data_IF_288104368329
#
_entry.id   IF_288104368329
#
_cell.length_a   1.000
_cell.length_b   1.000
_cell.length_c   1.000
_cell.angle_alpha   90.00
_cell.angle_beta   90.00
_cell.angle_gamma   90.00
#
_symmetry.space_group_name_H-M   'P 1'
#
loop_
_entity.id
_entity.type
_entity.pdbx_description
1 polymer ?
#
# COMPACT_ATOMS: atom_id res chain seq x y z
N UNK A 1 18.56 -9.27 3.56
CA UNK A 1 17.26 -8.16 4.52
C UNK A 1 16.30 -8.96 3.12
N UNK A 2 16.13 -9.17 2.31
CA UNK A 2 14.89 -9.39 1.51
C UNK A 2 14.22 -10.80 1.63
N UNK A 3 15.27 -11.43 2.22
CA UNK A 3 14.71 -12.53 3.10
C UNK A 3 13.74 -12.80 3.89
N UNK A 4 14.11 -11.53 4.95
CA UNK A 4 12.92 -11.19 6.27
C UNK A 4 11.78 -10.59 5.57
N UNK A 5 11.65 -9.93 4.31
CA UNK A 5 10.40 -9.27 3.72
C UNK A 5 9.85 -10.64 3.34
N UNK A 6 9.83 -11.14 2.60
CA UNK A 6 9.56 -12.35 2.12
C UNK A 6 9.25 -13.15 3.09
N UNK A 7 9.61 -13.73 4.20
CA UNK A 7 8.94 -14.23 5.56
C UNK A 7 7.65 -13.83 6.02
N UNK A 8 8.08 -12.40 6.31
CA UNK A 8 7.21 -11.26 6.45
C UNK A 8 5.66 -11.58 6.00
N UNK A 9 5.90 -10.99 4.66
CA UNK A 9 4.91 -11.73 3.36
C UNK A 9 3.98 -12.78 3.82
N UNK A 10 4.69 -13.80 3.98
CA UNK A 10 4.14 -15.27 3.92
C UNK A 10 3.49 -15.14 5.04
N UNK A 11 4.08 -14.66 6.25
CA UNK A 11 3.23 -14.46 7.47
C UNK A 11 1.97 -13.72 7.49
N UNK A 12 2.29 -12.97 6.58
CA UNK A 12 0.64 -12.19 6.53
C UNK A 12 -0.17 -12.81 5.76
N UNK A 13 0.56 -13.45 4.73
CA UNK A 13 -0.67 -14.48 4.30
C UNK A 13 -1.29 -15.21 4.83
N UNK A 14 -0.42 -15.84 5.74
CA UNK A 14 -0.80 -17.11 6.67
C UNK A 14 -2.13 -16.24 7.69
N UNK A 15 -1.52 -14.91 8.39
CA UNK A 15 -2.69 -14.56 9.14
C UNK A 15 -3.99 -13.96 8.32
N UNK A 16 -3.73 -13.47 7.57
CA UNK A 16 -5.15 -13.27 6.46
C UNK A 16 -5.88 -14.74 6.10
N UNK A 17 -5.58 -15.38 6.17
CA UNK A 17 -6.04 -17.38 5.72
C UNK A 17 -6.38 -17.51 7.16
N UNK A 18 -6.00 -17.30 8.58
CA UNK A 18 -6.22 -17.71 9.44
C UNK A 18 -7.35 -16.72 10.56
N UNK A 19 -7.38 -15.59 10.12
CA UNK A 19 -8.02 -14.94 10.61
C UNK A 19 -9.92 -14.76 9.68
N UNK A 20 -9.32 -14.89 8.33
CA UNK A 20 -10.48 -15.01 7.38
C UNK A 20 -11.37 -16.38 7.71
N UNK A 21 -10.38 -17.68 7.83
CA UNK A 21 -10.84 -19.00 8.58
C UNK A 21 -11.82 -18.54 9.81
N UNK A 22 -11.12 -17.66 10.77
CA UNK A 22 -12.27 -17.34 12.13
C UNK A 22 -13.67 -16.93 11.95
N UNK A 23 -13.20 -15.72 11.22
CA UNK A 23 -14.93 -15.20 10.86
C UNK A 23 -15.74 -15.57 9.91
N UNK A 24 -14.91 -15.86 8.87
CA UNK A 24 -15.70 -16.08 7.57
C UNK A 24 -15.87 -17.71 6.77
N UNK A 25 -14.85 -18.82 7.92
CA UNK A 25 -15.19 -19.72 7.44
C UNK A 25 -13.82 -20.25 6.47
N UNK A 26 -13.56 -21.48 5.98
CA UNK A 26 -12.64 -22.30 5.62
C UNK A 26 -12.86 -21.92 3.79
N UNK A 27 -13.69 -21.93 3.77
CA UNK A 27 -13.63 -21.59 2.32
C UNK A 27 -13.55 -19.98 1.63
N UNK A 28 -14.03 -18.93 2.50
CA UNK A 28 -13.59 -17.20 2.14
C UNK A 28 -11.97 -17.32 2.90
N UNK A 29 -11.04 -18.24 3.28
CA UNK A 29 -10.22 -18.07 3.69
C UNK A 29 -9.22 -18.68 2.61
N UNK A 30 -9.91 -19.87 1.59
CA UNK A 30 -8.82 -20.38 0.84
C UNK A 30 -8.74 -18.99 -0.18
N UNK A 31 -9.86 -18.36 -0.97
CA UNK A 31 -10.17 -17.47 -2.08
C UNK A 31 -9.11 -15.99 -1.47
N UNK A 32 -9.83 -15.96 -0.07
CA UNK A 32 -8.38 -15.02 0.87
C UNK A 32 -7.18 -14.68 0.36
N UNK A 33 -6.59 -16.10 0.93
CA UNK A 33 -5.25 -16.28 1.07
C UNK A 33 -4.90 -16.21 -1.00
N UNK A 34 -5.53 -17.25 -1.72
CA UNK A 34 -5.52 -16.88 -3.10
C UNK A 34 -5.74 -16.01 -3.54
N UNK A 35 -5.85 -14.68 -3.20
CA UNK A 35 -6.30 -12.99 -3.35
C UNK A 35 -5.04 -12.58 -3.28
N UNK A 36 -4.80 -12.86 -2.27
CA UNK A 36 -3.64 -12.15 -1.40
C UNK A 36 -2.42 -12.13 -2.08
N UNK A 37 -1.85 -13.71 -2.36
CA UNK A 37 -0.55 -13.85 -3.17
C UNK A 37 -0.58 -13.34 -4.21
N UNK A 38 -1.72 -13.13 -5.13
CA UNK A 38 -1.54 -13.41 -6.17
C UNK A 38 -2.16 -11.54 -6.74
N UNK A 39 -2.15 -10.82 -5.42
CA UNK A 39 -2.55 -9.28 -5.93
C UNK A 39 -1.40 -8.56 -6.52
N UNK A 40 -1.20 -8.21 -7.29
CA UNK A 40 0.50 -7.74 -8.09
C UNK A 40 0.90 -6.65 -7.32
N UNK A 41 0.02 -5.80 -6.55
CA UNK A 41 0.96 -4.79 -5.53
C UNK A 41 1.57 -5.16 -4.93
N UNK A 42 0.86 -6.53 -3.69
CA UNK A 42 1.34 -6.52 -2.76
C UNK A 42 2.36 -7.74 -2.56
N UNK A 43 2.00 -8.04 -3.79
CA UNK A 43 3.36 -9.45 -4.23
C UNK A 43 4.89 -8.38 -4.53
N UNK A 44 4.37 -7.16 -5.21
CA UNK A 44 5.39 -6.79 -5.79
C UNK A 44 6.76 -6.02 -4.63
N UNK A 45 5.55 -5.39 -3.80
CA UNK A 45 6.58 -5.01 -2.16
C UNK A 45 6.81 -6.09 -1.32
N UNK A 46 6.16 -7.43 -1.00
CA UNK A 46 6.38 -8.55 -0.33
C UNK A 46 8.04 -8.65 -0.35
N UNK A 47 9.01 -8.33 -1.53
CA UNK A 47 10.03 -8.60 -1.50
C UNK A 47 11.38 -7.53 -1.23
N UNK A 48 10.53 -6.24 -1.70
CA UNK A 48 11.12 -5.04 -1.43
C UNK A 48 11.39 -4.73 -0.34
N UNK A 49 12.39 -4.36 0.13
CA UNK A 49 13.24 -3.60 1.45
C UNK A 49 12.70 -2.47 2.01
N UNK A 50 11.41 -2.11 2.69
CA UNK A 50 10.77 -1.21 2.78
C UNK A 50 9.64 -1.34 3.85
N UNK A 51 9.02 -0.25 4.47
CA UNK A 51 8.27 0.25 5.64
C UNK A 51 6.70 -0.21 5.45
N UNK A 52 6.11 -0.12 4.26
CA UNK A 52 5.08 -0.74 3.60
C UNK A 52 4.44 -1.75 3.92
N UNK A 53 4.75 -3.38 3.91
CA UNK A 53 4.07 -4.47 3.83
C UNK A 53 3.94 -4.66 6.05
N UNK A 54 5.34 -3.93 6.50
CA UNK A 54 5.11 -3.84 7.83
C UNK A 54 4.44 -3.52 8.50
N UNK A 55 4.02 -1.89 8.30
CA UNK A 55 2.84 -1.47 8.53
C UNK A 55 1.55 -2.13 8.46
N UNK A 56 1.38 -2.58 7.15
CA UNK A 56 -0.21 -3.03 6.63
C UNK A 56 -0.30 -4.27 7.04
N UNK A 57 0.63 -5.14 7.87
CA UNK A 57 0.79 -6.16 8.54
C UNK A 57 0.57 -5.89 9.67
N UNK A 58 0.98 -5.05 11.05
CA UNK A 58 1.15 -4.79 12.20
C UNK A 58 -0.62 -4.13 12.69
N UNK A 59 -1.03 -2.57 11.55
CA UNK A 59 -2.10 -2.48 11.16
C UNK A 59 -3.31 -3.46 10.87
N UNK A 60 -3.23 -3.98 10.35
CA UNK A 60 -4.13 -5.20 10.05
C UNK A 60 -4.24 -6.49 11.59
N UNK A 61 -3.39 -7.08 12.07
CA UNK A 61 -3.44 -7.53 12.87
C UNK A 61 -4.15 -6.50 14.56
N UNK A 62 -3.37 -6.11 14.47
CA UNK A 62 -4.13 -4.42 15.54
C UNK A 62 -5.81 -4.33 15.22
N UNK A 63 -5.93 -4.42 14.55
CA UNK A 63 -7.59 -4.34 14.30
C UNK A 63 -7.93 -5.57 14.60
N UNK A 64 -7.34 -6.65 14.36
CA UNK A 64 -8.15 -8.00 14.31
C UNK A 64 -8.17 -8.02 16.17
N UNK A 65 -7.21 -7.78 16.45
CA UNK A 65 -6.98 -7.64 18.02
C UNK A 65 -7.87 -7.03 19.23
N UNK A 66 -7.56 -5.54 18.52
CA UNK A 66 -8.77 -4.88 18.84
C UNK A 66 -9.91 -5.70 18.99
N UNK A 67 -10.85 -5.72 18.18
CA UNK A 67 -11.90 -6.15 17.97
C UNK A 67 -12.13 -7.38 19.12
N UNK A 68 -11.08 -8.20 18.86
CA UNK A 68 -11.22 -9.73 19.87
C UNK A 68 -11.01 -8.90 21.72
N UNK A 69 -10.00 -7.81 21.26
CA UNK A 69 -10.03 -6.70 23.11
C UNK A 69 -11.86 -6.73 23.53
N UNK A 70 -12.16 -6.00 22.44
CA UNK A 70 -13.62 -5.07 22.32
C UNK A 70 -14.92 -6.37 22.91
N UNK A 71 -14.62 -7.49 22.10
CA UNK A 71 -15.60 -8.99 22.19
C UNK A 71 -15.87 -9.12 23.76
N UNK A 72 -14.60 -9.67 24.19
CA UNK A 72 -14.02 -10.21 25.35
C UNK A 72 -13.59 -9.43 26.80
N UNK A 73 -13.36 -8.63 26.35
CA UNK A 73 -12.74 -7.72 27.10
C UNK A 73 -11.53 -8.46 27.90
N UNK A 74 -10.88 -9.38 27.29
CA UNK A 74 -9.46 -10.04 28.22
C UNK A 74 -8.48 -9.46 27.97
N UNK A 75 -7.67 -9.19 29.05
CA UNK A 75 -6.07 -8.38 29.25
C UNK A 75 -5.57 -8.84 28.48
N UNK A 76 -5.46 -10.37 27.72
CA UNK A 76 -4.66 -11.18 26.87
C UNK A 76 -4.65 -10.09 25.56
N UNK A 77 -6.11 -9.95 25.45
CA UNK A 77 -5.40 -9.07 24.00
C UNK A 77 -5.60 -7.89 23.89
N UNK A 78 -5.69 -6.92 24.64
CA UNK A 78 -5.28 -5.55 25.12
C UNK A 78 -3.67 -5.66 25.25
N UNK A 79 -3.18 -6.64 25.22
CA UNK A 79 -1.74 -6.86 25.52
C UNK A 79 -1.04 -7.50 24.38
N UNK A 80 -1.85 -8.07 23.39
CA UNK A 80 -1.32 -8.41 21.97
C UNK A 80 -1.53 -7.05 21.20
N UNK A 81 -2.53 -6.44 21.39
CA UNK A 81 -2.90 -5.13 20.41
C UNK A 81 -1.87 -4.04 21.13
N UNK A 82 -1.71 -3.93 22.17
CA UNK A 82 -0.53 -2.97 22.84
C UNK A 82 0.83 -2.98 21.92
N UNK A 83 1.17 -4.75 22.01
CA UNK A 83 2.62 -4.88 21.15
C UNK A 83 2.46 -4.88 19.55
N UNK A 84 1.34 -5.16 18.80
CA UNK A 84 1.19 -4.41 17.63
C UNK A 84 1.06 -3.56 17.28
N UNK A 85 0.01 -2.72 18.05
CA UNK A 85 -0.08 -1.17 17.67
C UNK A 85 1.40 -0.60 17.96
N UNK A 86 2.21 -1.05 19.21
CA UNK A 86 3.31 -0.30 19.15
C UNK A 86 4.31 -0.99 18.06
N UNK A 87 4.60 -2.03 17.58
CA UNK A 87 5.02 -2.60 16.01
C UNK A 87 4.69 -1.95 14.82
N UNK A 88 3.34 -1.17 14.91
CA UNK A 88 3.38 -0.67 13.74
C UNK A 88 3.44 1.04 13.89
N UNK A 89 3.80 1.56 14.75
CA UNK A 89 4.66 3.05 14.84
C UNK A 89 5.77 2.96 14.70
N UNK A 90 6.50 1.99 15.16
CA UNK A 90 7.97 1.78 14.59
C UNK A 90 8.19 1.19 13.24
N UNK A 91 7.18 0.56 12.73
CA UNK A 91 7.06 0.20 11.08
C UNK A 91 7.14 1.64 10.70
N UNK A 92 6.35 2.32 10.35
CA UNK A 92 5.83 3.41 9.92
C UNK A 92 5.20 4.50 10.51
N UNK A 93 5.70 5.70 10.47
CA UNK A 93 5.07 7.10 11.66
C UNK A 93 3.63 7.18 10.80
N UNK A 94 2.95 6.88 9.90
CA UNK A 94 1.63 7.31 9.33
C UNK A 94 0.54 6.09 9.98
N UNK A 95 1.17 5.08 10.59
CA UNK A 95 0.02 4.02 11.69
C UNK A 95 -0.46 5.13 12.18
N UNK A 96 0.16 6.35 13.03
CA UNK A 96 -0.78 7.04 14.05
C UNK A 96 -2.25 7.25 13.63
N UNK A 97 -2.61 6.48 12.23
CA UNK A 97 -4.25 6.50 11.54
C UNK A 97 -4.73 5.68 12.72
N UNK A 98 -4.30 4.91 13.01
CA UNK A 98 -4.72 3.65 13.98
C UNK A 98 -5.50 4.18 15.32
N UNK A 99 -4.94 5.27 15.79
CA UNK A 99 -6.31 5.71 16.88
C UNK A 99 -7.38 6.13 16.24
N UNK A 100 -7.89 6.86 15.35
CA UNK A 100 -9.20 7.45 15.33
C UNK A 100 -9.86 6.13 14.34
N UNK A 101 -8.87 5.21 14.06
CA UNK A 101 -9.52 3.90 13.52
C UNK A 101 -9.86 2.55 14.79
N UNK A 102 -9.52 2.73 15.48
CA UNK A 102 -9.73 1.91 16.71
C UNK A 102 -10.67 2.56 17.07
N UNK A 103 -11.00 3.62 17.60
CA UNK A 103 -11.96 4.74 18.28
C UNK A 103 -12.97 4.36 16.95
N UNK A 104 -13.07 4.53 15.97
CA UNK A 104 -14.22 4.63 15.19
C UNK A 104 -14.64 2.59 15.10
N UNK A 105 -13.79 2.03 15.07
CA UNK A 105 -14.28 0.38 15.73
C UNK A 105 -14.77 0.39 16.60
N UNK A 106 -14.44 0.92 18.00
CA UNK A 106 -15.14 0.92 18.85
C UNK A 106 -16.68 1.50 19.32
N UNK A 107 -16.48 2.50 18.29
CA UNK A 107 -17.87 3.61 18.87
C UNK A 107 -18.91 2.61 17.90
N UNK A 108 -18.62 2.14 16.47
CA UNK A 108 -19.45 1.18 15.65
C UNK A 108 -19.79 0.03 16.63
N UNK A 109 -19.17 -0.77 16.81
CA UNK A 109 -19.13 -1.75 17.81
C UNK A 109 -20.19 -1.36 19.17
N UNK A 110 -19.86 -0.64 19.96
CA UNK A 110 -20.59 -0.25 20.65
C UNK A 110 -22.05 0.52 20.54
N UNK A 111 -22.61 0.82 19.46
CA UNK A 111 -23.64 1.11 18.83
C UNK A 111 -24.62 0.39 18.15
N UNK A 112 -24.11 -0.24 16.92
CA UNK A 112 -24.42 -1.46 16.42
C UNK A 112 -24.29 -2.79 16.83
N UNK A 113 -23.03 -3.33 17.56
CA UNK A 113 -23.34 -4.75 18.42
C UNK A 113 -23.67 -4.59 19.82
N UNK A 114 -23.04 -3.67 20.38
CA UNK A 114 -24.02 -3.37 21.92
C UNK A 114 -25.01 -2.95 22.19
N UNK A 115 -25.52 -2.08 21.16
CA UNK A 115 -26.76 -1.39 21.23
C UNK A 115 -26.88 -0.36 22.44
N UNK A 116 -25.70 0.10 22.50
CA UNK A 116 -25.71 1.37 23.82
C UNK A 116 -26.48 2.78 23.47
N UNK A 117 -27.13 2.90 24.57
CA UNK A 117 -27.63 4.42 24.33
C UNK A 117 -26.33 6.12 24.43
N UNK A 118 -26.64 6.65 24.12
CA UNK A 118 -25.70 8.27 23.88
C UNK A 118 -25.55 7.99 25.68
N UNK A 119 -26.66 8.15 26.23
CA UNK A 119 -26.53 8.15 27.70
C UNK A 119 -25.09 7.52 28.63
N UNK A 120 -24.99 6.46 28.18
CA UNK A 120 -23.97 5.01 28.31
C UNK A 120 -22.91 5.71 27.66
N UNK A 121 -22.92 6.45 26.63
CA UNK A 121 -21.58 6.47 25.95
C UNK A 121 -20.49 7.03 26.59
N UNK A 122 -20.38 8.45 27.19
CA UNK A 122 -19.05 8.97 28.15
C UNK A 122 -18.44 7.49 28.92
N UNK A 123 -19.63 6.84 29.86
CA UNK A 123 -19.19 5.60 30.73
C UNK A 123 -18.33 4.48 29.86
N UNK A 124 -18.37 4.59 28.64
CA UNK A 124 -18.19 3.87 27.86
C UNK A 124 -16.48 4.22 27.23
N UNK A 125 -16.76 5.74 27.04
CA UNK A 125 -15.51 6.19 26.61
C UNK A 125 -14.49 6.30 27.71
N UNK A 126 -14.79 6.49 28.93
CA UNK A 126 -13.95 6.54 30.62
C UNK A 126 -13.32 5.01 30.63
N UNK A 127 -14.15 4.01 30.31
CA UNK A 127 -13.55 2.87 30.13
C UNK A 127 -12.56 2.29 29.38
N UNK A 128 -12.34 3.37 28.51
CA UNK A 128 -11.24 3.11 27.36
C UNK A 128 -10.00 3.94 27.74
N UNK A 129 -9.63 4.25 28.50
CA UNK A 129 -8.93 5.61 29.47
C UNK A 129 -7.50 4.42 29.16
N UNK A 130 -7.94 3.76 30.90
CA UNK A 130 -6.98 2.63 30.90
C UNK A 130 -6.39 2.06 30.18
N UNK A 131 -6.98 0.93 29.31
CA UNK A 131 -6.69 0.62 28.25
C UNK A 131 -5.91 1.17 27.22
N UNK A 132 -5.98 2.82 26.94
CA UNK A 132 -5.25 3.67 25.76
C UNK A 132 -4.07 3.75 26.56
N UNK A 133 -4.31 3.95 27.96
CA UNK A 133 -2.83 4.48 28.11
C UNK A 133 -2.03 3.42 28.60
N UNK A 134 -2.18 2.20 28.44
CA UNK A 134 -1.70 1.40 28.83
C UNK A 134 -1.11 0.71 27.15
N UNK A 135 -1.85 1.17 25.96
CA UNK A 135 -1.27 0.92 24.53
C UNK A 135 -0.02 1.78 24.82
N UNK A 136 -0.13 3.04 25.04
CA UNK A 136 0.66 4.61 24.67
C UNK A 136 2.38 4.16 25.77
N UNK A 137 1.90 3.65 27.20
CA UNK A 137 2.61 3.18 27.60
C UNK A 137 3.74 1.79 27.04
N UNK A 138 3.24 0.79 26.63
CA UNK A 138 3.86 0.23 25.53
C UNK A 138 4.66 -0.01 24.62
N UNK A 139 3.38 1.36 23.72
CA UNK A 139 4.42 2.32 22.41
C UNK A 139 5.47 2.62 22.89
N UNK A 140 5.43 3.28 23.67
CA UNK A 140 7.15 4.12 24.30
C UNK A 140 7.96 3.23 24.68
N UNK A 141 7.64 2.30 25.74
CA UNK A 141 8.80 0.91 25.62
C UNK A 141 9.02 0.92 24.96
N UNK A 142 8.26 0.13 23.57
CA UNK A 142 9.24 -0.64 22.33
C UNK A 142 9.43 0.36 21.56
N UNK A 143 9.07 1.76 21.56
CA UNK A 143 10.04 2.44 20.64
C UNK A 143 11.50 2.90 21.50
N UNK A 144 11.25 3.21 22.54
CA UNK A 144 12.55 3.23 23.45
C UNK A 144 13.50 2.14 23.64
N UNK A 145 13.15 1.27 23.29
CA UNK A 145 13.90 -0.03 23.24
C UNK A 145 14.43 -0.09 22.03
N UNK A 146 13.70 0.13 20.69
CA UNK A 146 13.88 -0.28 19.53
C UNK A 146 15.08 0.90 19.15
N UNK A 147 14.81 1.96 19.49
CA UNK A 147 15.94 2.89 19.42
C UNK A 147 17.63 2.95 20.44
N UNK A 148 17.46 1.52 21.02
CA UNK A 148 18.71 1.46 22.08
C UNK A 148 18.81 1.98 23.28
N UNK A 149 17.18 2.59 23.88
CA UNK A 149 17.45 3.20 24.99
C UNK A 149 18.50 4.25 25.27
N UNK A 150 18.34 5.13 24.32
CA UNK A 150 19.04 6.51 24.28
C UNK A 150 18.73 7.38 25.67
N UNK A 151 19.61 7.22 26.64
CA UNK A 151 19.67 8.37 27.78
C UNK A 151 20.68 9.11 27.76
N UNK A 152 20.89 9.85 26.39
CA UNK A 152 21.43 10.80 25.83
C UNK A 152 20.89 11.20 24.53
N UNK A 153 20.78 12.79 24.15
CA UNK A 153 20.79 13.44 22.52
C UNK A 153 22.09 13.32 22.09
N UNK A 154 22.29 12.07 21.38
CA UNK A 154 22.85 12.12 19.91
C UNK A 154 23.04 13.62 19.43
N UNK A 155 24.28 14.25 19.15
CA UNK A 155 24.60 15.13 18.82
C UNK A 155 24.28 15.03 17.42
N UNK A 156 24.07 13.99 16.62
CA UNK A 156 23.35 13.52 15.45
C UNK A 156 22.07 14.66 14.51
N UNK A 157 21.40 14.39 16.06
CA UNK A 157 19.93 15.42 16.22
C UNK A 157 19.96 16.78 16.01
N UNK A 158 21.06 17.49 16.34
CA UNK A 158 21.37 18.80 15.99
C UNK A 158 22.36 18.81 14.68
N UNK A 159 21.45 19.53 13.64
CA UNK A 159 22.23 19.74 12.67
C UNK A 159 21.64 21.65 12.57
N UNK A 160 23.18 22.32 12.52
CA UNK A 160 22.65 23.48 12.96
C UNK A 160 22.84 24.31 11.31
N UNK A 161 22.21 23.22 10.06
CA UNK A 161 22.29 23.40 9.14
C UNK A 161 20.60 23.15 8.41
N UNK A 162 19.60 22.30 9.79
CA UNK A 162 18.22 22.50 9.95
C UNK A 162 17.74 22.88 10.50
N UNK A 163 17.04 24.07 9.87
CA UNK A 163 16.56 25.43 10.52
C UNK A 163 15.24 25.36 10.55
N UNK A 164 14.37 24.11 10.39
CA UNK A 164 13.39 23.82 10.20
C UNK A 164 12.90 22.72 11.68
N UNK A 165 13.12 22.54 12.65
CA UNK A 165 13.13 21.95 13.72
C UNK A 165 12.94 23.11 14.69
N UNK A 166 11.92 22.63 15.51
CA UNK A 166 11.17 23.72 16.49
C UNK A 166 12.39 23.73 17.59
N UNK A 167 12.68 25.62 18.03
CA UNK A 167 13.79 25.47 19.06
C UNK A 167 13.72 24.68 20.17
N UNK A 168 12.56 24.22 20.69
CA UNK A 168 12.21 23.49 21.69
C UNK A 168 12.85 21.82 21.70
N UNK A 169 12.70 21.51 20.31
CA UNK A 169 13.79 20.01 19.72
C UNK A 169 14.76 20.07 19.53
N UNK A 170 15.62 21.36 18.90
CA UNK A 170 17.18 21.52 18.70
C UNK A 170 17.74 21.71 20.01
N UNK A 171 17.24 21.91 21.37
CA UNK A 171 17.68 21.95 22.51
C UNK A 171 18.20 20.99 23.10
N UNK A 172 17.55 20.05 22.52
CA UNK A 172 17.49 18.49 23.18
C UNK A 172 17.42 18.64 24.56
N UNK A 173 16.67 19.23 25.56
CA UNK A 173 16.08 19.71 26.80
C UNK A 173 15.36 18.58 27.27
N UNK A 174 14.09 18.43 26.22
CA UNK A 174 12.42 18.16 26.19
C UNK A 174 12.95 16.11 25.93
N UNK A 175 13.81 15.77 25.58
CA UNK A 175 14.08 14.58 24.92
C UNK A 175 14.95 14.10 26.69
N UNK A 176 16.27 14.96 26.45
CA UNK A 176 17.03 14.82 27.98
C UNK A 176 15.83 14.40 29.54
N UNK A 177 15.20 15.09 29.84
CA UNK A 177 14.58 15.25 30.65
C UNK A 177 13.29 14.04 30.77
N UNK A 178 12.94 13.80 29.23
CA UNK A 178 12.18 12.10 29.54
C UNK A 178 12.30 10.91 29.28
N UNK A 179 14.24 10.78 28.68
CA UNK A 179 14.40 10.24 28.45
C UNK A 179 13.75 9.17 26.94
N UNK A 180 13.46 10.72 26.18
CA UNK A 180 12.21 9.89 24.69
C UNK A 180 13.42 10.00 23.59
N UNK A 181 13.25 9.02 22.93
CA UNK A 181 14.18 8.76 21.52
C UNK A 181 13.60 9.53 20.49
N UNK A 182 14.46 10.90 20.47
CA UNK A 182 14.93 11.98 20.14
C UNK A 182 14.59 11.93 18.56
N UNK A 183 15.34 10.83 18.38
CA UNK A 183 15.28 10.49 16.58
C UNK A 183 14.34 10.41 15.97
N UNK A 184 13.42 9.41 16.64
CA UNK A 184 11.65 8.80 16.17
C UNK A 184 10.93 10.12 16.27
N UNK A 185 11.32 11.35 16.99
CA UNK A 185 10.47 12.27 16.94
C UNK A 185 10.83 13.17 16.24
N UNK A 186 12.45 13.09 15.42
CA UNK A 186 12.67 14.26 14.35
C UNK A 186 11.74 13.47 13.07
N UNK A 187 11.76 12.28 13.67
CA UNK A 187 11.37 11.62 11.69
C UNK A 187 9.47 11.78 11.89
N UNK A 188 9.37 11.63 13.13
CA UNK A 188 7.97 12.33 12.53
C UNK A 188 7.32 13.76 12.77
N UNK A 189 8.25 14.64 13.22
CA UNK A 189 8.01 16.59 12.41
C UNK A 189 8.60 16.20 10.92
N UNK A 190 9.73 15.37 10.42
CA UNK A 190 9.56 15.79 8.95
C UNK A 190 8.71 15.03 8.18
N UNK A 191 8.27 13.80 8.30
CA UNK A 191 6.75 13.45 8.08
C UNK A 191 5.73 14.70 8.19
N UNK A 192 5.32 15.03 9.57
CA UNK A 192 4.52 16.26 9.52
C UNK A 192 4.87 17.51 8.47
N UNK A 193 6.20 18.01 8.79
CA UNK A 193 6.86 19.00 7.87
C UNK A 193 6.65 18.81 6.62
N UNK A 194 6.94 17.58 5.98
CA UNK A 194 6.75 17.19 4.46
C UNK A 194 5.51 17.03 3.86
N UNK A 195 4.31 16.66 4.62
CA UNK A 195 2.81 16.71 4.91
C UNK A 195 2.41 18.54 3.96
N UNK A 196 3.05 19.32 5.32
CA UNK A 196 3.00 20.53 4.47
C UNK A 196 3.42 21.30 4.23
N UNK A 197 4.32 21.01 3.86
CA UNK A 197 4.96 21.76 2.24
C UNK A 197 4.65 21.70 1.23
N UNK A 198 3.79 20.51 0.71
CA UNK A 198 3.28 20.29 -0.26
C UNK A 198 4.26 19.66 -1.33
N UNK A 199 4.39 18.88 -1.52
CA UNK A 199 5.32 18.14 -2.61
C UNK A 199 4.18 18.12 -3.73
N UNK A 200 5.44 18.50 -4.95
CA UNK A 200 4.60 17.76 -6.41
C UNK A 200 4.31 16.54 -6.42
N UNK A 201 2.85 16.21 -6.86
CA UNK A 201 2.05 15.02 -7.11
C UNK A 201 2.02 15.06 -8.59
N UNK A 202 1.84 13.61 -8.93
CA UNK A 202 1.60 13.47 -10.54
C UNK A 202 0.34 12.39 -10.88
N UNK A 203 -0.95 12.79 -11.82
CA UNK A 203 -2.09 11.87 -11.80
C UNK A 203 -2.19 12.40 -13.34
N UNK A 204 -2.63 11.43 -14.18
CA UNK A 204 -3.03 11.76 -15.38
C UNK A 204 -2.90 12.73 -16.15
N UNK A 205 -1.04 12.77 -16.67
CA UNK A 205 -0.53 13.46 -17.51
C UNK A 205 0.01 15.24 -16.21
N UNK A 206 -1.28 15.50 -15.66
CA UNK A 206 -1.30 16.37 -14.92
C UNK A 206 0.02 16.49 -13.11
N UNK A 207 0.65 17.72 -13.58
CA UNK A 207 1.48 18.19 -12.36
C UNK A 207 0.79 18.83 -11.39
N UNK A 208 0.53 18.50 -9.78
CA UNK A 208 0.36 19.42 -8.73
C UNK A 208 0.88 19.19 -7.10
N UNK A 209 1.38 20.85 -6.63
CA UNK A 209 1.26 20.79 -5.49
C UNK A 209 0.51 20.79 -4.40
N UNK A 210 0.55 19.61 -3.53
CA UNK A 210 -0.61 19.07 -2.61
C UNK A 210 -1.37 17.87 -3.09
N UNK A 211 -1.28 18.02 -4.13
CA UNK A 211 -1.80 16.14 -4.91
C UNK A 211 -3.56 16.23 -4.55
N UNK A 212 -4.03 15.18 -4.39
CA UNK A 212 -5.34 15.24 -5.17
C UNK A 212 -5.94 14.68 -4.36
N UNK A 213 -7.11 14.92 -3.38
CA UNK A 213 -7.99 13.92 -2.37
C UNK A 213 -8.82 13.16 -2.81
N UNK A 214 -8.62 12.75 -4.15
CA UNK A 214 -9.07 11.46 -5.07
C UNK A 214 -7.68 10.68 -5.31
N UNK A 215 -6.60 10.99 -5.32
CA UNK A 215 -5.27 10.29 -5.59
C UNK A 215 -5.20 9.02 -5.38
N UNK A 216 -5.31 8.51 -4.25
CA UNK A 216 -5.68 7.09 -3.51
C UNK A 216 -7.16 6.00 -4.31
N UNK A 217 -8.26 7.00 -4.12
CA UNK A 217 -9.23 6.24 -4.88
C UNK A 217 -8.82 5.65 -5.82
N UNK A 218 -8.37 7.00 -6.85
CA UNK A 218 -7.65 6.31 -8.74
C UNK A 218 -6.45 5.32 -8.49
N UNK A 219 -5.78 5.22 -7.44
CA UNK A 219 -4.45 4.80 -7.67
C UNK A 219 -4.85 3.26 -7.68
N UNK A 220 -5.68 3.15 -6.20
CA UNK A 220 -6.36 1.89 -5.75
C UNK A 220 -7.43 1.26 -7.31
N UNK A 221 -8.27 2.07 -7.79
CA UNK A 221 -9.32 1.79 -8.53
C UNK A 221 -8.14 1.18 -10.09
N UNK A 222 -7.47 1.89 -10.42
CA UNK A 222 -6.82 1.50 -11.58
C UNK A 222 -5.06 0.62 -11.44
N UNK A 223 -4.84 0.54 -10.38
CA UNK A 223 -3.90 -0.65 -9.83
C UNK A 223 -4.28 -1.90 -9.20
N UNK A 224 -5.48 -1.75 -8.78
CA UNK A 224 -5.83 -3.18 -8.62
C UNK A 224 -6.83 -3.94 -9.58
N UNK A 225 -6.55 -5.37 -9.44
CA UNK A 225 -6.98 -6.03 -10.74
C UNK A 225 -8.64 -6.26 -10.65
N UNK A 226 -9.57 -5.65 -11.72
CA UNK A 226 -10.74 -5.87 -11.91
C UNK A 226 -11.39 -6.64 -11.23
N UNK A 227 -11.23 -8.25 -11.73
CA UNK A 227 -11.76 -8.84 -10.56
C UNK A 227 -11.93 -8.98 -9.32
N UNK A 228 -11.22 -8.18 -8.42
CA UNK A 228 -10.55 -8.26 -6.94
C UNK A 228 -11.96 -7.17 -6.52
N UNK A 229 -11.87 -6.32 -7.77
CA UNK A 229 -12.77 -4.84 -7.54
C UNK A 229 -14.30 -5.49 -7.36
N UNK A 230 -13.92 -6.02 -8.52
CA UNK A 230 -15.98 -6.60 -8.97
C UNK A 230 -16.32 -7.69 -7.65
N UNK A 231 -15.45 -8.38 -7.24
CA UNK A 231 -15.77 -9.37 -6.53
C UNK A 231 -15.91 -8.28 -5.20
N UNK A 232 -14.81 -7.80 -4.64
CA UNK A 232 -15.39 -7.13 -3.59
C UNK A 232 -16.95 -5.72 -3.80
N UNK A 233 -17.10 -5.39 -4.85
CA UNK A 233 -18.07 -4.67 -4.81
C UNK A 233 -19.57 -5.61 -4.86
N UNK A 234 -19.58 -6.59 -5.50
CA UNK A 234 -20.68 -7.60 -5.67
C UNK A 234 -20.94 -8.03 -4.17
N UNK A 235 -20.09 -8.64 -3.26
CA UNK A 235 -20.83 -8.79 -2.19
C UNK A 235 -21.15 -7.70 -0.97
N UNK A 236 -20.44 -6.64 -1.51
CA UNK A 236 -21.05 -5.36 -1.00
C UNK A 236 -22.43 -5.08 -1.58
N UNK A 237 -23.01 -4.74 -2.63
CA UNK A 237 -23.88 -4.47 -2.86
C UNK A 237 -25.26 -5.87 -2.58
N UNK A 238 -24.82 -7.29 -2.46
CA UNK A 238 -25.48 -8.47 -2.24
C UNK A 238 -25.71 -7.68 -0.67
N UNK A 239 -24.87 -7.66 0.10
CA UNK A 239 -25.19 -7.48 1.96
C UNK A 239 -25.90 -6.64 1.92
N UNK A 240 -25.42 -5.17 1.30
CA UNK A 240 -26.89 -3.98 1.49
C UNK A 240 -27.80 -4.46 1.17
N UNK A 241 -28.40 -4.95 0.13
CA UNK A 241 -29.83 -5.34 -1.01
C UNK A 241 -30.52 -6.56 0.32
N UNK A 242 -29.91 -7.32 0.56
CA UNK A 242 -30.12 -8.01 1.59
C UNK A 242 -30.19 -7.87 3.26
N UNK A 243 -30.01 -6.90 3.66
CA UNK A 243 -30.12 -6.10 4.88
C UNK A 243 -29.39 -7.03 5.87
N UNK A 244 -28.22 -7.61 5.34
CA UNK A 244 -27.46 -8.37 6.73
C UNK A 244 -27.23 -7.65 7.53
N UNK A 245 -27.42 -8.91 8.99
CA UNK A 245 -27.24 -8.53 10.78
C UNK A 245 -25.81 -7.65 10.80
N UNK A 246 -25.46 -6.71 10.43
CA UNK A 246 -23.46 -6.23 10.81
C UNK A 246 -22.87 -7.11 11.86
N UNK A 247 -21.97 -7.71 11.43
CA UNK A 247 -21.08 -8.63 12.70
C UNK A 247 -20.27 -8.04 13.08
N UNK A 248 -19.48 -8.45 14.45
CA UNK A 248 -18.26 -7.67 14.77
C UNK A 248 -17.41 -8.22 13.48
N UNK A 249 -17.19 -9.39 13.30
CA UNK A 249 -15.78 -9.24 12.20
C UNK A 249 -15.91 -7.97 10.99
N UNK A 250 -17.21 -7.61 10.05
CA UNK A 250 -17.64 -7.20 9.51
C UNK A 250 -17.22 -5.35 10.03
N UNK A 251 -17.03 -5.16 11.04
CA UNK A 251 -16.42 -4.03 11.39
C UNK A 251 -14.89 -3.52 11.30
N UNK A 252 -14.67 -5.44 12.07
CA UNK A 252 -12.79 -5.07 11.97
C UNK A 252 -12.28 -5.16 10.29
N UNK A 253 -13.21 -5.68 9.29
CA UNK A 253 -13.21 -5.58 7.96
C UNK A 253 -13.55 -4.27 7.15
N UNK A 254 -14.60 -3.46 7.57
CA UNK A 254 -14.98 -2.43 7.00
C UNK A 254 -14.09 -1.17 7.14
N UNK A 255 -14.40 -0.92 8.45
CA UNK A 255 -14.04 0.49 9.14
C UNK A 255 -12.15 0.80 9.05
N UNK A 256 -11.82 -0.38 8.82
CA UNK A 256 -10.03 -0.17 8.85
C UNK A 256 -9.65 0.43 7.47
N UNK A 257 -10.12 -0.08 6.54
CA UNK A 257 -9.66 0.00 5.38
C UNK A 257 -10.63 1.96 4.52
N UNK A 258 -11.67 2.23 5.57
CA UNK A 258 -12.75 3.18 5.39
C UNK A 258 -11.89 4.10 5.78
N UNK A 259 -11.30 4.12 7.05
CA UNK A 259 -10.92 5.15 7.94
C UNK A 259 -9.13 5.52 7.39
N UNK A 260 -8.92 4.57 7.37
CA UNK A 260 -7.09 4.57 6.75
C UNK A 260 -7.42 5.02 5.09
N UNK A 261 -8.40 4.58 4.01
CA UNK A 261 -8.11 5.96 3.33
C UNK A 261 -8.90 7.03 3.30
N UNK A 262 -9.62 7.66 4.32
CA UNK A 262 -10.31 8.82 4.80
C UNK A 262 -9.10 9.40 5.03
N UNK A 263 -8.13 9.07 5.86
CA UNK A 263 -6.99 9.76 6.32
C UNK A 263 -5.76 10.16 5.14
N UNK A 264 -5.99 8.82 4.57
CA UNK A 264 -4.97 9.12 3.23
C UNK A 264 -5.68 10.37 2.39
N UNK A 265 -6.43 10.53 2.11
CA UNK A 265 -7.40 11.37 1.16
C UNK A 265 -7.54 12.65 1.76
N UNK A 266 -7.19 12.73 3.26
CA UNK A 266 -6.89 14.33 3.60
C UNK A 266 -5.28 14.62 3.68
N UNK A 267 -4.30 13.63 3.54
CA UNK A 267 -3.30 13.42 2.82
C UNK A 267 -2.63 14.40 1.69
N UNK A 268 -1.20 14.97 1.43
CA UNK A 268 -0.69 15.62 0.76
C UNK A 268 -0.04 14.75 -0.28
N UNK A 269 0.59 13.35 0.18
CA UNK A 269 1.53 12.77 0.04
C UNK A 269 0.76 11.71 -0.99
N UNK A 270 0.82 12.25 -2.52
CA UNK A 270 0.49 11.59 -3.84
C UNK A 270 1.88 10.67 -4.35
N UNK A 271 2.71 10.03 -3.77
CA UNK A 271 3.79 9.26 -4.61
C UNK A 271 4.06 8.13 -4.57
N UNK A 272 2.19 7.66 -4.42
CA UNK A 272 2.62 5.91 -4.29
C UNK A 272 1.13 5.35 -4.07
N UNK A 273 0.97 4.23 -4.85
CA UNK A 273 -0.67 3.29 -4.04
C UNK A 273 0.13 2.58 -2.59
N UNK A 274 1.52 2.59 -2.47
CA UNK A 274 2.08 1.79 -0.93
C UNK A 274 1.75 2.57 0.33
N UNK A 275 1.23 3.85 0.21
CA UNK A 275 1.06 4.49 1.13
C UNK A 275 -0.66 3.80 2.11
N UNK A 276 -1.06 3.07 0.92
CA UNK A 276 -2.73 2.83 1.25
C UNK A 276 -3.07 1.23 1.14
N UNK A 277 -1.55 0.44 1.36
CA UNK A 277 -1.20 -1.16 1.84
C UNK A 277 -2.04 -1.61 2.80
N UNK A 278 -2.56 -0.76 3.75
CA UNK A 278 -3.17 -1.69 5.02
C UNK A 278 -4.64 -1.35 4.45
N UNK A 279 -4.72 -1.15 3.51
CA UNK A 279 -6.36 -1.19 3.17
C UNK A 279 -6.64 -2.84 2.08
N UNK A 280 -5.74 -2.97 1.88
CA UNK A 280 -5.73 -4.32 0.82
C UNK A 280 -6.05 -5.29 1.49
N UNK A 281 -4.83 -5.76 2.64
CA UNK A 281 -5.85 -7.09 3.69
C UNK A 281 -7.04 -6.99 3.28
N UNK A 282 -7.74 -6.12 3.87
CA UNK A 282 -9.60 -5.62 4.45
C UNK A 282 -10.07 -5.92 3.29
N UNK A 283 -9.72 -5.32 2.34
CA UNK A 283 -10.50 -5.42 0.76
C UNK A 283 -10.38 -7.42 0.52
N UNK A 284 -9.16 -8.04 0.46
CA UNK A 284 -9.27 -9.62 0.13
C UNK A 284 -9.70 -10.19 0.84
N UNK A 285 -9.77 -9.80 2.47
CA UNK A 285 -11.14 -10.71 3.34
C UNK A 285 -12.17 -10.54 2.58
N UNK A 286 -12.78 -9.50 2.47
CA UNK A 286 -14.23 -9.06 2.02
C UNK A 286 -14.33 -9.65 0.66
N UNK A 287 -13.53 -9.72 -0.22
CA UNK A 287 -13.69 -9.97 -1.39
C UNK A 287 -13.78 -11.84 -1.41
N UNK A 288 -12.38 -12.65 -0.21
CA UNK A 288 -12.55 -13.44 0.00
C UNK A 288 -14.19 -14.42 0.80
N UNK A 289 -15.09 -13.44 1.46
CA UNK A 289 -15.81 -14.00 2.21
C UNK A 289 -16.92 -13.98 0.83
N UNK A 290 -16.86 -13.09 -0.19
CA UNK A 290 -17.83 -12.74 -1.10
C UNK A 290 -17.72 -13.84 -2.30
N UNK A 291 -16.58 -14.32 -2.61
CA UNK A 291 -16.40 -15.49 -3.49
C UNK A 291 -17.28 -16.88 -3.10
N UNK A 292 -17.19 -17.12 -1.50
CA UNK A 292 -17.55 -18.28 -0.94
C UNK A 292 -18.91 -17.65 -0.77
N UNK A 293 -19.27 -16.94 -0.37
CA UNK A 293 -20.78 -16.71 -0.68
C UNK A 293 -21.19 -16.59 -1.75
N UNK A 294 -20.80 -16.11 -3.11
CA UNK A 294 -21.72 -16.44 -4.02
C UNK A 294 -21.03 -18.06 -4.35
N UNK A 295 -20.44 -18.95 -4.54
CA UNK A 295 -20.26 -20.12 -4.41
C UNK A 295 -21.03 -21.00 -3.82
N UNK A 296 -21.49 -20.87 -1.98
CA UNK A 296 -22.73 -21.14 -1.89
C UNK A 296 -23.72 -21.25 -2.26
N UNK A 297 -24.04 -19.72 -3.08
CA UNK A 297 -25.35 -19.27 -3.37
C UNK A 297 -25.71 -20.24 -4.44
N UNK A 298 -24.74 -20.19 -5.52
CA UNK A 298 -24.59 -21.16 -6.53
C UNK A 298 -24.76 -22.48 -6.86
N UNK A 299 -24.33 -22.68 -5.59
CA UNK A 299 -24.42 -24.41 -5.25
C UNK A 299 -26.08 -24.93 -4.41
N UNK A 300 -26.53 -23.74 -3.82
CA UNK A 300 -27.89 -23.86 -3.32
C UNK A 300 -28.52 -23.58 -4.75
N UNK A 301 -28.54 -22.76 -5.48
CA UNK A 301 -29.65 -23.07 -6.00
C UNK A 301 -29.47 -23.93 -7.53
N UNK A 302 -28.15 -24.71 -7.53
CA UNK A 302 -28.25 -25.76 -8.28
C UNK A 302 -29.11 -26.74 -7.90
N UNK A 303 -28.81 -26.96 -6.46
CA UNK A 303 -29.39 -28.14 -5.84
C UNK A 303 -31.58 -27.84 -6.21
N UNK A 304 -31.89 -26.79 -6.03
CA UNK A 304 -33.40 -26.14 -6.04
C UNK A 304 -33.98 -25.90 -7.82
N UNK A 305 -32.83 -25.93 -8.91
CA UNK A 305 -33.40 -25.24 -9.94
C UNK A 305 -34.04 -26.84 -10.55
N UNK A 306 -35.06 -26.60 -10.97
CA UNK A 306 -35.96 -27.61 -11.65
C UNK A 306 -36.42 -26.93 -13.12
N UNK A 307 -36.32 -25.88 -13.41
CA UNK A 307 -36.74 -25.62 -14.86
C UNK A 307 -35.25 -24.92 -15.40
N UNK A 308 -35.15 -25.15 -16.84
CA UNK A 308 -34.10 -25.25 -17.86
C UNK A 308 -33.91 -24.04 -17.40
N UNK A 309 -34.83 -22.36 -17.49
CA UNK A 309 -33.94 -21.27 -16.88
C UNK A 309 -33.03 -21.39 -15.84
N UNK A 310 -33.56 -21.77 -14.88
CA UNK A 310 -32.79 -21.42 -13.49
C UNK A 310 -31.61 -22.57 -13.52
N UNK A 311 -31.60 -23.50 -14.15
CA UNK A 311 -30.43 -24.33 -14.20
C UNK A 311 -29.07 -23.54 -15.06
N UNK A 312 -29.62 -22.84 -16.30
CA UNK A 312 -28.87 -22.09 -16.90
C UNK A 312 -28.43 -21.15 -16.24
N UNK A 313 -29.55 -20.28 -15.38
CA UNK A 313 -28.66 -18.98 -14.39
C UNK A 313 -27.64 -19.61 -13.49
N UNK A 314 -27.63 -21.03 -13.12
CA UNK A 314 -27.02 -21.12 -12.21
C UNK A 314 -25.24 -21.17 -13.17
N UNK A 315 -25.16 -22.25 -14.45
CA UNK A 315 -24.35 -22.05 -15.33
C UNK A 315 -23.91 -21.04 -15.72
N UNK A 316 -24.27 -20.11 -16.05
CA UNK A 316 -23.94 -18.75 -16.38
C UNK A 316 -23.33 -18.00 -15.19
N UNK A 317 -23.88 -18.24 -13.71
CA UNK A 317 -23.11 -17.38 -12.58
C UNK A 317 -21.89 -18.11 -12.25
N UNK A 318 -21.46 -19.91 -12.22
CA UNK A 318 -20.79 -20.62 -12.23
C UNK A 318 -19.63 -20.23 -13.34
N UNK A 319 -19.76 -20.16 -14.45
CA UNK A 319 -18.77 -19.46 -15.78
C UNK A 319 -18.27 -18.33 -15.26
N UNK A 320 -19.29 -17.08 -14.42
CA UNK A 320 -18.49 -15.90 -14.69
C UNK A 320 -17.68 -15.73 -13.48
N UNK A 321 -17.91 -16.25 -12.47
CA UNK A 321 -17.60 -17.25 -11.18
C UNK A 321 -15.95 -17.25 -11.86
N UNK A 322 -16.09 -18.40 -13.04
CA UNK A 322 -14.86 -19.11 -13.19
C UNK A 322 -13.78 -17.94 -13.65
N UNK A 323 -14.51 -17.14 -15.18
CA UNK A 323 -14.03 -16.28 -15.62
C UNK A 323 -12.98 -15.33 -14.91
N UNK A 324 -13.84 -14.47 -13.55
CA UNK A 324 -13.20 -13.70 -13.04
C UNK A 324 -12.05 -14.34 -12.49
N UNK A 325 -11.97 -15.69 -12.16
CA UNK A 325 -10.70 -16.34 -11.00
C UNK A 325 -9.76 -16.28 -12.30
N UNK A 326 -10.29 -16.74 -13.74
CA UNK A 326 -8.77 -16.99 -14.60
C UNK A 326 -8.50 -15.46 -15.11
N UNK A 327 -9.35 -14.73 -15.47
CA UNK A 327 -9.17 -13.01 -15.58
C UNK A 327 -7.84 -12.57 -14.15
N UNK A 328 -8.70 -12.94 -13.16
CA UNK A 328 -7.61 -12.06 -12.03
C UNK A 328 -5.79 -13.21 -11.94
N UNK A 329 -6.06 -14.56 -12.45
CA UNK A 329 -4.89 -15.34 -12.13
C UNK A 329 -4.07 -14.99 -13.71
N UNK A 330 -4.72 -15.11 -14.73
CA UNK A 330 -4.08 -14.51 -15.96
C UNK A 330 -3.44 -13.38 -15.98
N UNK A 331 -3.94 -12.19 -15.29
CA UNK A 331 -3.58 -11.18 -14.90
C UNK A 331 -2.38 -11.11 -14.09
N UNK A 332 -2.16 -11.43 -12.99
CA UNK A 332 -0.82 -11.43 -12.53
C UNK A 332 0.04 -12.23 -12.98
N UNK A 333 -0.26 -13.25 -13.36
CA UNK A 333 1.02 -14.11 -13.67
C UNK A 333 1.14 -13.61 -15.38
N UNK A 334 0.72 -12.89 -16.23
CA UNK A 334 0.90 -12.67 -17.35
C UNK A 334 2.15 -11.06 -17.32
N UNK A 335 1.92 -10.28 -15.81
CA UNK A 335 2.86 -9.30 -15.69
C UNK A 335 3.95 -9.83 -14.77
N UNK A 336 4.14 -10.68 -14.12
CA UNK A 336 5.05 -11.48 -13.39
C UNK A 336 6.28 -11.30 -14.39
N UNK A 337 7.89 -11.04 -14.11
CA UNK A 337 8.03 -10.37 -12.67
C UNK A 337 8.16 -8.95 -12.54
N UNK A 338 7.40 -8.06 -13.59
CA UNK A 338 6.90 -6.90 -13.46
C UNK A 338 6.07 -6.52 -12.76
N UNK A 339 5.52 -6.80 -11.64
CA UNK A 339 4.27 -6.83 -10.79
C UNK A 339 3.97 -5.38 -10.19
N UNK A 340 5.46 -4.42 -10.06
CA UNK A 340 5.43 -3.21 -9.44
C UNK A 340 4.51 -2.14 -10.85
N UNK A 341 4.90 -2.09 -11.90
CA UNK A 341 4.46 -1.46 -13.16
C UNK A 341 2.88 -2.01 -13.37
N UNK A 342 2.51 -3.13 -12.32
CA UNK A 342 0.92 -3.48 -13.00
C UNK A 342 -0.11 -2.44 -12.50
N UNK A 343 -0.93 -2.33 -13.81
CA UNK A 343 -2.08 -1.46 -13.79
C UNK A 343 -2.92 -2.42 -14.50
N UNK A 344 -4.50 -2.41 -14.18
CA UNK A 344 -5.39 -2.95 -14.69
C UNK A 344 -5.93 -2.30 -16.31
N UNK A 345 -7.01 -2.87 -16.71
CA UNK A 345 -7.16 -2.92 -18.23
C UNK A 345 -7.81 -1.60 -18.39
N UNK A 346 -8.59 -1.30 -17.52
CA UNK A 346 -8.76 0.34 -17.64
C UNK A 346 -7.47 1.70 -18.20
N UNK A 347 -6.06 1.15 -17.27
CA UNK A 347 -5.14 2.29 -18.34
C UNK A 347 -3.98 1.09 -19.00
N UNK A 348 -4.06 -0.18 -18.75
CA UNK A 348 -3.12 -1.14 -19.47
C UNK A 348 -1.39 -0.68 -18.80
N UNK A 349 -0.88 -1.68 -18.46
CA UNK A 349 0.42 -1.62 -18.05
C UNK A 349 1.68 -0.85 -18.95
N UNK A 350 1.22 -1.27 -20.41
CA UNK A 350 2.44 -0.23 -21.25
C UNK A 350 1.96 1.49 -20.85
N UNK A 351 0.75 1.94 -20.77
CA UNK A 351 0.87 3.48 -20.82
C UNK A 351 0.57 3.72 -19.34
N UNK A 352 0.57 2.78 -18.20
CA UNK A 352 0.43 3.17 -16.65
C UNK A 352 1.08 4.64 -16.21
N UNK A 353 2.44 4.56 -16.63
CA UNK A 353 2.82 5.94 -16.57
C UNK A 353 2.43 7.31 -16.74
N UNK A 354 1.73 7.00 -17.14
CA UNK A 354 1.05 8.36 -17.96
C UNK A 354 -0.63 8.34 -17.13
N UNK A 355 -0.94 7.38 -16.47
CA UNK A 355 -1.56 7.90 -15.43
C UNK A 355 -1.18 7.96 -13.58
N UNK A 356 -0.14 7.22 -13.51
CA UNK A 356 0.58 7.33 -12.43
C UNK A 356 2.21 6.89 -12.50
N UNK A 357 2.91 7.76 -11.57
CA UNK A 357 4.34 7.80 -11.67
C UNK A 357 4.92 7.66 -9.92
N UNK A 358 6.09 7.64 -10.19
CA UNK A 358 7.04 7.55 -8.81
C UNK A 358 7.15 5.52 -8.33
N UNK A 359 6.90 5.80 -7.33
CA UNK A 359 6.59 4.40 -6.47
C UNK A 359 5.62 3.21 -7.21
N UNK A 360 5.08 4.14 -8.06
CA UNK A 360 3.81 3.17 -8.57
C UNK A 360 4.47 2.63 -9.68
N UNK A 361 5.39 2.66 -10.14
CA UNK A 361 6.02 2.42 -11.86
C UNK A 361 7.18 1.47 -11.16
N UNK A 362 8.55 1.76 -10.30
CA UNK A 362 9.37 1.62 -10.10
C UNK A 362 9.98 1.80 -8.99
N UNK A 363 11.26 0.94 -8.10
CA UNK A 363 12.25 1.40 -6.81
C UNK A 363 13.40 1.15 -7.32
N UNK A 364 13.34 1.29 -8.77
CA UNK A 364 14.86 1.32 -9.29
C UNK A 364 15.08 -0.62 -9.17
N UNK A 365 14.87 -1.22 -9.09
CA UNK A 365 14.68 -2.60 -9.36
C UNK A 365 15.25 -2.71 -11.05
N UNK A 366 14.64 -2.01 -11.77
CA UNK A 366 14.79 -2.24 -13.48
C UNK A 366 16.02 -1.79 -14.02
N UNK A 367 16.90 -1.26 -13.09
CA UNK A 367 18.83 -1.01 -13.32
C UNK A 367 18.94 -2.44 -13.70
N UNK A 368 18.32 -3.76 -13.24
CA UNK A 368 19.12 -5.15 -13.68
C UNK A 368 18.62 -5.49 -15.21
N UNK A 369 17.28 -4.92 -15.34
CA UNK A 369 16.52 -5.06 -16.86
C UNK A 369 17.61 -4.36 -17.80
N UNK A 370 17.65 -3.05 -17.00
CA UNK A 370 18.66 -2.32 -18.10
C UNK A 370 19.97 -3.14 -18.83
N UNK A 371 20.52 -3.39 -17.40
CA UNK A 371 21.70 -3.77 -17.76
C UNK A 371 21.91 -4.97 -18.44
N UNK A 372 20.74 -5.60 -18.52
CA UNK A 372 21.20 -6.92 -19.66
C UNK A 372 20.61 -6.52 -21.14
N UNK A 373 19.50 -5.85 -21.33
CA UNK A 373 19.36 -5.14 -22.47
C UNK A 373 20.72 -4.59 -23.26
N UNK A 374 21.41 -3.72 -22.37
CA UNK A 374 22.65 -2.83 -22.89
C UNK A 374 23.66 -4.42 -23.30
N UNK A 375 23.91 -5.28 -22.22
CA UNK A 375 24.66 -6.16 -22.40
C UNK A 375 24.53 -7.10 -23.56
N UNK A 376 23.24 -7.09 -23.89
CA UNK A 376 22.96 -8.20 -25.30
C UNK A 376 23.07 -6.78 -26.71
N UNK A 377 22.69 -5.86 -26.16
CA UNK A 377 22.94 -4.68 -27.60
C UNK A 377 24.28 -4.38 -28.03
N UNK A 378 25.14 -4.92 -26.86
CA UNK A 378 26.80 -4.48 -26.32
C UNK A 378 26.87 -3.16 -26.51
N UNK A 379 26.51 -2.41 -25.92
CA UNK A 379 26.17 -0.53 -25.54
C UNK A 379 26.88 -0.43 -23.79
N UNK A 380 28.09 -0.14 -24.05
CA UNK A 380 28.73 -0.23 -22.74
C UNK A 380 28.60 1.27 -22.46
N UNK A 381 28.23 2.09 -23.06
CA UNK A 381 27.92 3.71 -22.47
C UNK A 381 26.85 4.17 -22.97
N UNK A 382 25.65 3.98 -22.41
CA UNK A 382 24.24 4.62 -22.89
C UNK A 382 24.27 5.69 -22.46
N UNK A 383 23.79 7.04 -23.21
CA UNK A 383 23.15 8.19 -23.34
C UNK A 383 21.78 7.89 -22.14
N UNK A 384 21.95 8.24 -21.37
CA UNK A 384 20.55 8.07 -20.41
C UNK A 384 20.08 8.99 -18.96
N UNK A 385 18.82 8.83 -19.05
CA UNK A 385 18.53 9.25 -18.00
C UNK A 385 18.11 8.12 -16.87
N UNK A 386 17.86 8.30 -15.56
CA UNK A 386 17.86 7.75 -14.54
C UNK A 386 17.12 8.21 -12.85
N UNK A 387 15.72 8.57 -12.66
CA UNK A 387 15.23 9.17 -11.73
C UNK A 387 15.84 9.09 -10.38
N UNK A 388 16.38 7.35 -10.29
CA UNK A 388 16.62 6.98 -8.62
C UNK A 388 18.56 7.14 -8.67
N UNK A 389 19.19 6.58 -8.06
CA UNK A 389 20.57 7.23 -7.38
C UNK A 389 21.36 6.50 -8.48
N UNK A 390 22.05 7.21 -9.05
CA UNK A 390 23.24 6.72 -10.09
C UNK A 390 24.16 5.75 -9.36
N UNK A 391 24.54 5.62 -7.88
CA UNK A 391 25.18 4.84 -7.09
C UNK A 391 24.12 3.12 -7.51
N UNK A 392 23.11 3.25 -7.93
CA UNK A 392 22.25 2.01 -8.41
C UNK A 392 22.58 1.25 -9.42
N UNK A 393 22.50 2.69 -10.46
CA UNK A 393 23.23 2.19 -11.70
C UNK A 393 24.80 1.46 -11.64
N UNK A 394 25.81 2.17 -10.97
CA UNK A 394 27.18 1.90 -10.83
C UNK A 394 27.19 0.38 -9.86
N UNK A 395 26.28 -0.16 -8.92
CA UNK A 395 26.08 -1.09 -8.75
C UNK A 395 25.45 -2.52 -9.17
N UNK A 396 24.79 -1.77 -10.69
CA UNK A 396 24.59 -2.98 -11.73
C UNK A 396 26.00 -2.97 -13.18
N UNK A 397 26.74 -2.34 -12.54
CA UNK A 397 28.20 -1.84 -13.57
C UNK A 397 27.51 -1.11 -14.53
N UNK A 398 26.50 -0.30 -14.68
CA UNK A 398 26.12 0.75 -15.89
C UNK A 398 26.84 1.83 -15.51
N UNK A 399 27.19 2.68 -16.69
CA UNK A 399 28.20 3.60 -16.75
C UNK A 399 27.04 4.68 -17.73
N UNK A 400 26.05 5.06 -17.27
CA UNK A 400 25.48 5.89 -18.33
C UNK A 400 26.52 7.37 -17.96
N UNK A 401 26.61 7.68 -19.65
CA UNK A 401 26.63 9.37 -20.05
C UNK A 401 25.11 10.03 -19.58
N UNK A 402 25.10 10.72 -18.20
CA UNK A 402 23.67 11.48 -18.12
C UNK A 402 23.40 12.70 -18.94
N UNK A 403 22.17 12.73 -19.43
CA UNK A 403 21.75 13.72 -20.55
C UNK A 403 20.67 14.87 -19.09
N UNK A 404 20.94 15.05 -19.26
CA UNK A 404 19.51 15.92 -17.70
C UNK A 404 19.15 16.93 -18.67
N UNK A 405 19.23 17.56 -20.04
CA UNK A 405 18.76 18.44 -20.34
C UNK A 405 18.63 18.28 -21.85
N UNK A 406 17.87 19.16 -22.83
CA UNK A 406 17.48 19.48 -24.03
C UNK A 406 19.17 20.10 -24.75
N UNK A 407 20.11 20.53 -24.04
CA UNK A 407 21.30 20.97 -24.52
C UNK A 407 22.45 19.87 -24.77
N UNK A 408 22.33 18.73 -24.23
CA UNK A 408 22.58 17.61 -23.70
C UNK A 408 22.37 16.83 -24.31
N UNK A 409 21.63 16.11 -25.06
CA UNK A 409 20.81 15.69 -25.92
C UNK A 409 20.93 16.27 -27.71
N UNK A 410 21.09 17.70 -27.33
CA UNK A 410 21.54 18.15 -28.85
C UNK A 410 23.48 18.31 -29.20
N UNK A 411 24.16 17.66 -28.18
CA UNK A 411 25.52 17.31 -28.29
C UNK A 411 25.57 15.95 -28.67
N UNK A 412 24.54 15.23 -28.63
CA UNK A 412 24.82 13.34 -29.13
C UNK A 412 25.12 13.55 -30.51
N UNK A 413 25.28 12.54 -31.52
CA UNK A 413 25.99 12.52 -32.75
C UNK A 413 24.44 12.14 -33.17
N UNK A 414 24.02 11.81 -34.36
CA UNK A 414 22.90 11.46 -34.99
C UNK A 414 22.90 10.09 -34.78
N UNK A 415 21.96 9.49 -34.61
CA UNK A 415 21.70 8.35 -34.63
C UNK A 415 21.87 7.32 -33.36
N UNK A 416 22.48 8.52 -32.37
CA UNK A 416 22.43 8.01 -31.14
C UNK A 416 20.95 6.96 -30.30
N UNK A 417 21.32 6.27 -29.46
CA UNK A 417 20.33 5.63 -28.55
C UNK A 417 20.33 6.72 -27.52
N UNK A 418 18.94 6.82 -27.04
CA UNK A 418 18.70 7.36 -25.92
C UNK A 418 17.62 6.84 -25.11
N UNK A 419 18.15 6.86 -23.70
CA UNK A 419 16.99 5.71 -22.47
C UNK A 419 17.37 6.85 -21.45
N UNK A 420 15.30 6.88 -21.73
CA UNK A 420 14.90 7.69 -20.73
C UNK A 420 13.61 7.24 -19.63
N UNK A 421 14.27 7.11 -18.58
CA UNK A 421 13.11 6.52 -17.55
C UNK A 421 11.81 7.75 -17.38
N UNK A 422 10.44 6.38 -17.45
CA UNK A 422 9.29 7.14 -17.59
C UNK A 422 8.60 7.91 -16.41
N UNK A 423 9.80 8.19 -15.28
CA UNK A 423 9.77 8.98 -14.46
C UNK A 423 10.05 10.68 -14.80
N UNK A 424 11.30 10.54 -15.99
CA UNK A 424 11.64 11.68 -16.48
C UNK A 424 10.86 11.97 -17.35
N UNK A 425 10.46 11.25 -18.79
CA UNK A 425 9.37 11.50 -19.73
C UNK A 425 8.45 12.12 -19.03
N UNK A 426 7.60 11.95 -17.74
CA UNK A 426 6.56 12.44 -17.80
C UNK A 426 6.60 13.72 -17.64
N UNK A 427 7.86 14.59 -16.89
CA UNK A 427 8.22 16.00 -16.94
C UNK A 427 7.77 16.78 -18.25
N UNK A 428 7.76 18.25 -18.62
CA UNK A 428 7.09 19.23 -19.39
C UNK A 428 8.82 19.38 -19.77
N UNK A 429 9.63 19.69 -18.66
CA UNK A 429 11.00 19.66 -20.07
C UNK A 429 11.51 18.38 -20.54
N UNK A 430 10.93 17.24 -20.83
CA UNK A 430 10.86 16.45 -21.75
C UNK A 430 10.19 16.29 -22.72
N UNK A 431 8.64 16.95 -22.66
CA UNK A 431 8.37 16.86 -24.12
C UNK A 431 8.73 16.71 -25.74
N UNK A 432 9.89 17.14 -25.72
CA UNK A 432 10.43 17.35 -27.13
C UNK A 432 11.15 15.66 -27.32
N UNK A 433 11.46 15.04 -25.89
CA UNK A 433 12.03 13.87 -26.29
C UNK A 433 10.71 12.68 -26.63
N UNK A 434 9.36 13.37 -26.48
CA UNK A 434 8.03 12.34 -26.56
C UNK A 434 7.94 12.06 -28.34
N UNK A 435 8.40 13.41 -28.96
CA UNK A 435 8.41 13.23 -30.51
C UNK A 435 9.62 12.61 -30.90
N UNK A 436 10.26 12.19 -30.52
CA UNK A 436 11.46 11.15 -31.18
C UNK A 436 10.75 10.20 -31.35
N UNK A 437 11.85 9.07 -32.31
CA UNK A 437 11.01 8.17 -32.75
C UNK A 437 11.31 7.25 -31.48
N UNK A 438 10.20 5.89 -31.35
CA UNK A 438 10.40 5.35 -30.08
C UNK A 438 10.88 3.83 -30.90
N UNK A 439 12.16 3.09 -30.57
CA UNK A 439 13.11 2.36 -31.32
C UNK A 439 12.70 0.96 -30.31
N UNK A 440 12.79 1.13 -28.80
CA UNK A 440 12.36 0.13 -28.10
C UNK A 440 12.00 0.60 -26.65
N UNK A 441 11.83 -0.77 -25.96
CA UNK A 441 11.30 -0.07 -24.52
C UNK A 441 12.19 -1.01 -23.60
N UNK A 442 12.84 -1.00 -22.38
CA UNK A 442 13.15 -1.70 -21.25
C UNK A 442 12.57 -2.51 -19.99
N UNK A 443 11.91 -2.91 -19.92
CA UNK A 443 10.45 -3.31 -19.24
C UNK A 443 9.52 -2.53 -19.32
N UNK A 444 9.08 -1.99 -18.31
CA UNK A 444 7.93 -1.19 -18.71
C UNK A 444 8.21 0.52 -18.46
N UNK A 445 9.52 0.78 -17.66
CA UNK A 445 9.49 2.22 -17.70
C UNK A 445 10.82 2.62 -18.22
N UNK A 446 11.73 2.01 -19.21
CA UNK A 446 12.63 2.50 -19.78
C UNK A 446 12.71 2.75 -21.29
N UNK A 447 12.19 4.26 -22.22
CA UNK A 447 12.22 3.93 -23.56
C UNK A 447 13.29 4.56 -23.81
N UNK A 448 13.52 3.42 -25.26
CA UNK A 448 14.93 3.79 -25.93
C UNK A 448 14.36 4.80 -27.31
N UNK A 449 14.80 5.54 -27.53
CA UNK A 449 14.51 6.41 -28.56
C UNK A 449 15.81 6.87 -29.09
N UNK A 450 15.85 7.14 -30.51
CA UNK A 450 16.80 7.41 -31.28
C UNK A 450 17.20 8.72 -31.71
N UNK A 451 18.09 9.26 -32.15
CA UNK A 451 18.13 11.09 -32.52
C UNK A 451 18.31 10.73 -33.71
N UNK A 452 17.70 11.66 -34.23
CA UNK A 452 16.42 12.03 -35.45
C UNK A 452 17.66 13.15 -36.29
N UNK A 453 17.88 13.11 -37.36
CA UNK A 453 18.40 14.42 -37.98
C UNK A 453 17.81 15.46 -37.85
#
# INVERSE_FOLDING_TARGET
ARNMMIGLYLLFAFSVFIVTRKYFGKTASLFALLLFILEPNMAAHGHLVNTDIPIAFFLFLTCVSWLEYLKSRRKFWLSITAFLFAFSQYAKFSAVALIPIMGGMALVYWFVIERISLKKLVLRLLSVILPGLFILAVTFAVIWIGYGMPFSVSHSVYDPANTDLPYWMNEGRFFQAFAVPAQFWKGYWLLTRDIFLKREAYLFGMFKKGGWWYYFPVAFLIKTPLPLIFTFLGGLAVSLARRRQVTPAMIAVLIPPLGFMAISMAGTMDIGLRHIFPVYPFVIIWAGYSAAFFLRFLRQQQRIAKTARQKSFVWFGALACAALMIWYLGGTISHYPRLLSYFNETVGTTNGWKALNDSNLDWGQNAGEFRDYLTAKGISQPNCTYFWSHEQLKYYGIRCNFINSYADFQSLREGSLYFIDAMDLKSPEWEWARTLPLVDRVGDTIFVFRKDS
#
